data_IF_222208025465
#
_entry.id   IF_222208025465
#
_cell.length_a   1.000
_cell.length_b   1.000
_cell.length_c   1.000
_cell.angle_alpha   90.00
_cell.angle_beta   90.00
_cell.angle_gamma   90.00
#
_symmetry.space_group_name_H-M   'P 1'
#
loop_
_entity.id
_entity.type
_entity.pdbx_description
1 polymer ?
#
# COMPACT_ATOMS: atom_id res chain seq x y z
N UNK A 1 -18.66 1.27 -9.08
CA UNK A 1 -18.04 1.08 -8.11
C UNK A 1 -18.41 1.79 -6.70
N UNK A 2 -18.28 1.18 -5.67
CA UNK A 2 -18.84 2.17 -4.33
C UNK A 2 -17.72 2.71 -3.48
N UNK A 3 -17.91 3.79 -2.98
CA UNK A 3 -17.55 4.86 -1.92
C UNK A 3 -16.78 3.57 -1.00
N UNK A 4 -15.44 3.69 -0.46
CA UNK A 4 -15.29 3.13 0.67
C UNK A 4 -16.20 4.05 2.04
N UNK A 5 -16.45 3.13 2.93
CA UNK A 5 -17.25 3.33 3.91
C UNK A 5 -16.46 4.09 4.86
N UNK A 6 -16.81 5.27 5.96
CA UNK A 6 -15.54 5.37 6.87
C UNK A 6 -14.61 4.77 7.58
N UNK A 7 -15.31 3.69 8.08
CA UNK A 7 -14.87 2.73 9.45
C UNK A 7 -14.01 1.83 8.47
N UNK A 8 -13.72 1.67 7.26
CA UNK A 8 -12.95 0.91 6.17
C UNK A 8 -11.99 1.90 5.53
N UNK A 9 -11.94 3.50 5.97
CA UNK A 9 -11.15 4.12 5.16
C UNK A 9 -9.36 4.18 6.06
N UNK A 10 -8.69 3.00 6.39
CA UNK A 10 -7.44 2.70 6.99
C UNK A 10 -6.81 2.25 5.98
N UNK A 11 -5.24 2.35 5.62
CA UNK A 11 -4.28 1.22 5.67
C UNK A 11 -3.62 1.97 4.27
N UNK A 12 -3.90 1.23 2.98
CA UNK A 12 -2.73 2.35 2.49
C UNK A 12 -3.61 3.75 1.98
N UNK A 13 -4.78 3.98 2.36
CA UNK A 13 -5.25 5.01 1.72
C UNK A 13 -4.63 6.06 2.46
N UNK A 14 -3.46 5.97 3.97
CA UNK A 14 -2.68 7.42 4.83
C UNK A 14 -1.55 7.51 3.64
N UNK A 15 -1.44 6.91 2.77
CA UNK A 15 -0.58 7.20 1.77
C UNK A 15 -1.00 7.91 0.33
N UNK A 16 -2.26 8.20 0.85
CA UNK A 16 -2.75 9.33 -0.14
C UNK A 16 -2.99 10.71 -0.19
N UNK A 17 -2.96 11.57 -1.03
CA UNK A 17 -3.02 12.79 -1.21
C UNK A 17 -4.36 13.32 -1.76
N UNK A 18 -4.80 12.66 -2.49
CA UNK A 18 -5.95 12.40 -3.58
C UNK A 18 -7.14 11.08 -3.54
N UNK A 19 -7.17 10.55 -4.36
CA UNK A 19 -8.31 9.59 -4.05
C UNK A 19 -7.50 8.31 -3.89
N UNK A 20 -8.73 7.24 -3.62
CA UNK A 20 -8.32 5.97 -2.82
C UNK A 20 -9.42 5.06 -3.32
N UNK A 21 -8.78 3.49 -3.70
CA UNK A 21 -9.71 2.39 -4.18
C UNK A 21 -9.02 1.64 -3.06
N UNK A 22 -9.96 1.14 -2.17
CA UNK A 22 -8.71 -0.25 -1.77
C UNK A 22 -10.29 -1.29 -0.98
N UNK A 23 -9.50 -2.59 -0.54
CA UNK A 23 -9.89 -3.10 0.27
C UNK A 23 -8.85 -3.58 1.01
N UNK A 24 -9.49 -3.68 2.68
CA UNK A 24 -8.61 -4.10 3.90
C UNK A 24 -9.34 -5.38 3.86
N UNK A 25 -8.06 -6.14 4.74
CA UNK A 25 -8.38 -7.80 5.48
C UNK A 25 -7.56 -7.65 6.57
N UNK A 26 -8.19 -8.68 7.67
CA UNK A 26 -7.74 -9.38 8.64
C UNK A 26 -7.87 -10.35 9.43
N UNK A 27 -6.88 -11.01 9.71
CA UNK A 27 -7.35 -12.47 10.59
C UNK A 27 -6.83 -12.32 11.70
N UNK A 28 -7.05 -12.95 12.64
CA UNK A 28 -6.51 -13.45 14.30
C UNK A 28 -5.74 -14.58 13.69
N UNK A 29 -5.10 -15.16 14.30
CA UNK A 29 -4.41 -16.11 13.88
C UNK A 29 -5.02 -17.18 15.24
N UNK A 30 -5.71 -18.39 14.94
CA UNK A 30 -6.00 -19.30 16.20
C UNK A 30 -4.70 -20.20 17.06
N UNK A 31 -3.75 -20.23 16.51
CA UNK A 31 -2.86 -21.18 16.65
C UNK A 31 -1.83 -19.90 17.68
N UNK A 32 -1.44 -18.52 17.46
CA UNK A 32 -0.61 -17.55 18.09
C UNK A 32 -1.35 -16.29 18.44
N UNK A 33 -2.66 -16.47 18.43
CA UNK A 33 -3.64 -15.35 18.65
C UNK A 33 -2.92 -13.94 18.15
N UNK A 34 -2.34 -13.97 16.98
CA UNK A 34 -1.83 -12.74 16.53
C UNK A 34 -2.39 -12.41 15.39
N UNK A 35 -1.74 -10.77 14.77
CA UNK A 35 -3.26 -10.43 13.81
C UNK A 35 -2.53 -10.12 12.24
N UNK A 36 -3.06 -11.00 11.24
CA UNK A 36 -2.36 -10.63 10.13
C UNK A 36 -3.32 -9.70 9.39
N UNK A 37 -2.98 -8.89 8.81
CA UNK A 37 -3.42 -7.21 8.82
C UNK A 37 -3.11 -7.22 6.90
N UNK A 38 -4.48 -6.75 6.19
CA UNK A 38 -3.65 -5.97 4.63
C UNK A 38 -4.36 -4.81 4.11
N UNK A 39 -4.06 -4.36 3.64
CA UNK A 39 -4.29 -3.33 2.72
C UNK A 39 -4.08 -3.13 1.63
N UNK A 40 -4.80 -3.23 0.38
CA UNK A 40 -4.63 -3.73 -1.34
C UNK A 40 -5.25 -2.65 -1.69
N UNK A 41 -4.77 -2.05 -2.79
CA UNK A 41 -5.52 -1.22 -4.15
C UNK A 41 -4.55 0.07 -4.31
N UNK A 42 -5.31 0.97 -5.14
CA UNK A 42 -4.47 2.53 -5.49
C UNK A 42 -4.89 3.47 -4.38
N UNK A 43 -3.57 4.00 -5.15
CA UNK A 43 -3.64 5.50 -4.25
C UNK A 43 -3.17 6.82 -4.85
N UNK A 44 -3.78 8.10 -4.88
CA UNK A 44 -3.29 9.47 -5.46
C UNK A 44 -2.47 9.62 -4.78
N UNK A 45 -1.28 10.42 -5.11
CA UNK A 45 -0.34 10.70 -4.66
C UNK A 45 0.90 11.78 -5.55
N UNK A 46 1.21 13.11 -5.06
CA UNK A 46 1.56 14.37 -5.49
C UNK A 46 0.88 14.01 -7.31
N UNK A 47 -0.65 13.92 -7.41
CA UNK A 47 -1.21 13.73 -8.68
C UNK A 47 -0.82 12.18 -9.52
N UNK A 48 0.27 11.54 -8.94
CA UNK A 48 0.47 10.33 -9.68
C UNK A 48 -0.10 9.09 -8.95
N UNK A 49 -0.79 7.87 -9.94
CA UNK A 49 -1.21 7.04 -9.20
C UNK A 49 -0.50 5.70 -8.85
N UNK A 50 -0.72 5.32 -8.34
CA UNK A 50 0.28 4.03 -7.34
C UNK A 50 -0.90 2.81 -6.84
N UNK A 51 -0.28 1.57 -7.51
CA UNK A 51 -0.96 0.66 -6.89
C UNK A 51 -0.14 -0.20 -5.49
N UNK A 52 -0.35 -0.18 -4.44
CA UNK A 52 -0.23 -0.38 -3.11
C UNK A 52 -0.67 -1.71 -2.54
N UNK A 53 -0.11 -2.31 -2.15
CA UNK A 53 -0.16 -3.94 -1.73
C UNK A 53 0.77 -4.03 -0.34
N UNK A 54 0.51 -3.94 1.18
CA UNK A 54 1.04 -4.20 2.52
C UNK A 54 0.13 -5.56 2.74
N UNK A 55 1.19 -6.40 3.43
CA UNK A 55 0.59 -7.51 4.20
C UNK A 55 1.65 -7.37 4.79
N UNK A 56 1.11 -7.55 6.31
CA UNK A 56 1.65 -7.82 7.84
C UNK A 56 1.17 -8.87 8.41
N UNK A 57 1.63 -9.57 9.68
CA UNK A 57 1.50 -10.57 10.25
C UNK A 57 2.72 -10.03 11.59
N UNK A 58 1.64 -11.45 12.85
CA UNK A 58 2.66 -10.87 13.88
C UNK A 58 2.19 -9.55 14.90
N UNK A 59 1.03 -9.37 14.89
CA UNK A 59 0.86 -7.90 15.56
C UNK A 59 0.16 -8.68 16.70
N UNK A 60 0.43 -8.29 18.11
CA UNK A 60 -0.40 -8.19 19.38
C UNK A 60 -1.67 -7.67 19.59
N UNK A 61 -2.18 -6.92 18.46
CA UNK A 61 -3.45 -6.12 18.50
C UNK A 61 -3.89 -5.80 17.00
N UNK A 62 -5.01 -5.65 16.24
CA UNK A 62 -5.73 -5.50 14.73
C UNK A 62 -5.16 -3.91 14.59
N UNK A 63 -5.19 -3.06 15.97
CA UNK A 63 -5.22 -1.55 15.78
C UNK A 63 -3.22 -1.38 15.46
N UNK A 64 -2.34 -2.06 16.28
CA UNK A 64 -1.20 -2.30 16.18
C UNK A 64 -0.89 -2.59 14.31
N UNK A 65 -1.25 -3.42 13.96
CA UNK A 65 -1.10 -4.16 12.64
C UNK A 65 -1.56 -2.88 11.43
N UNK A 66 -2.77 -2.26 12.10
CA UNK A 66 -3.24 -0.98 10.82
C UNK A 66 -1.74 0.21 11.06
N UNK A 67 -1.47 0.43 12.14
CA UNK A 67 -0.58 1.41 12.27
C UNK A 67 0.41 1.08 11.21
N UNK A 68 0.84 -0.06 11.41
CA UNK A 68 2.36 -1.06 10.71
C UNK A 68 1.76 -0.93 9.72
N UNK A 69 0.76 -1.15 8.81
CA UNK A 69 0.60 -0.98 7.13
C UNK A 69 0.19 0.41 7.24
N UNK A 70 0.22 1.38 7.92
CA UNK A 70 -0.37 2.90 7.08
C UNK A 70 1.18 3.42 7.03
N UNK A 71 2.15 2.83 8.01
CA UNK A 71 3.71 3.57 8.09
C UNK A 71 3.92 2.88 6.75
N UNK A 72 4.05 1.53 6.37
CA UNK A 72 4.72 1.14 5.84
C UNK A 72 3.85 1.18 4.52
N UNK A 73 2.85 1.77 4.06
CA UNK A 73 2.49 2.28 2.48
C UNK A 73 2.84 3.74 2.25
N UNK A 74 2.91 4.41 3.67
CA UNK A 74 3.91 6.27 3.78
C UNK A 74 4.85 6.00 2.91
N UNK A 75 5.54 4.87 3.61
CA UNK A 75 7.27 4.58 3.50
C UNK A 75 7.52 4.46 2.22
N UNK A 76 6.80 3.52 1.86
CA UNK A 76 6.84 2.68 0.11
C UNK A 76 6.43 3.45 -1.12
N UNK A 77 5.10 4.80 -0.59
CA UNK A 77 4.84 5.56 -1.62
C UNK A 77 6.39 6.75 -1.36
N UNK A 78 6.77 7.39 -0.97
CA UNK A 78 7.23 8.26 -0.33
C UNK A 78 8.83 7.94 -1.51
N UNK A 79 8.76 6.47 -0.74
CA UNK A 79 10.06 5.92 -1.72
C UNK A 79 10.80 5.97 -2.81
N UNK A 80 9.04 6.13 -3.73
CA UNK A 80 9.21 5.71 -5.30
C UNK A 80 8.50 7.06 -5.72
N UNK A 81 8.44 7.84 -5.07
CA UNK A 81 7.53 9.25 -5.48
C UNK A 81 9.54 10.02 -5.36
N UNK A 82 10.03 10.02 -4.88
CA UNK A 82 11.53 10.68 -4.37
C UNK A 82 12.80 10.19 -5.28
N UNK A 83 12.51 9.24 -6.02
CA UNK A 83 12.99 9.17 -7.35
C UNK A 83 12.92 9.56 -8.75
N UNK A 84 12.97 10.29 -9.41
CA UNK A 84 12.79 11.10 -10.63
C UNK A 84 13.96 9.98 -11.52
N UNK A 85 14.26 9.11 -11.23
CA UNK A 85 15.32 7.65 -11.93
C UNK A 85 14.38 6.66 -12.32
N UNK A 86 13.91 6.57 -11.66
CA UNK A 86 12.92 5.10 -11.74
C UNK A 86 12.14 5.25 -13.40
N UNK A 87 11.39 6.69 -13.39
CA UNK A 87 10.89 6.87 -14.81
C UNK A 87 11.55 6.81 -16.08
N UNK A 88 12.93 6.73 -15.95
CA UNK A 88 14.19 7.27 -17.02
C UNK A 88 14.64 5.94 -17.82
N UNK A 89 14.30 4.24 -17.04
CA UNK A 89 15.07 3.48 -17.26
C UNK A 89 14.52 2.47 -17.83
N UNK A 90 12.89 2.67 -17.77
CA UNK A 90 12.03 1.72 -18.61
C UNK A 90 12.03 1.72 -20.35
N UNK A 91 12.75 2.35 -20.67
CA UNK A 91 12.63 2.67 -22.12
C UNK A 91 14.19 2.63 -22.80
N UNK A 92 15.59 2.11 -21.79
CA UNK A 92 16.48 2.21 -22.19
C UNK A 92 16.97 0.78 -23.00
N UNK A 93 16.95 -0.25 -23.86
CA UNK A 93 17.32 -0.78 -24.70
C UNK A 93 17.36 -2.22 -24.61
N UNK A 94 15.83 -2.86 -25.38
CA UNK A 94 16.60 -4.04 -26.39
C UNK A 94 16.75 -3.47 -27.43
N UNK A 95 18.37 -3.35 -27.73
CA UNK A 95 18.95 -3.53 -28.82
C UNK A 95 18.82 -4.56 -29.89
N UNK A 96 18.44 -4.63 -31.59
CA UNK A 96 18.09 -5.87 -32.02
C UNK A 96 19.71 -6.96 -32.03
N UNK A 97 18.97 -8.16 -31.72
CA UNK A 97 20.10 -9.16 -31.58
C UNK A 97 20.10 -9.46 -33.09
N UNK A 98 21.58 -9.17 -33.99
CA UNK A 98 22.01 -9.44 -34.48
C UNK A 98 22.46 -11.31 -34.60
#
# INVERSE_FOLDING_TARGET
MAAVVPDQQWGISAAADGGFELKNGWLPRSQTELWDINSIGRVTSGGTSYLVAVVSDGHAAFEDGIAVVEAAARAAVEAVTSDPGANLNATRRLGPIA
#
